data_IF_565371773362
#
_entry.id   IF_565371773362
#
_cell.length_a   1.000
_cell.length_b   1.000
_cell.length_c   1.000
_cell.angle_alpha   90.00
_cell.angle_beta   90.00
_cell.angle_gamma   90.00
#
_symmetry.space_group_name_H-M   'P 1'
#
loop_
_entity.id
_entity.type
_entity.pdbx_description
1 polymer ?
#
# COMPACT_ATOMS: atom_id res chain seq x y z
N UNK A 1 14.09 -38.01 -5.02
CA UNK A 1 15.37 -36.94 -6.13
C UNK A 1 14.83 -35.48 -5.23
N UNK A 2 15.84 -34.97 -4.82
CA UNK A 2 16.00 -33.85 -4.13
C UNK A 2 16.68 -32.58 -5.12
N UNK A 3 16.28 -32.03 -5.60
CA UNK A 3 16.73 -31.02 -6.84
C UNK A 3 17.23 -29.92 -5.85
N UNK A 4 18.40 -29.99 -5.86
CA UNK A 4 19.26 -28.69 -4.86
C UNK A 4 19.05 -27.71 -6.32
N UNK A 5 18.48 -27.07 -6.54
CA UNK A 5 18.42 -25.92 -7.41
C UNK A 5 19.30 -24.22 -6.46
N UNK A 6 20.56 -24.45 -6.53
CA UNK A 6 20.86 -23.59 -5.92
C UNK A 6 21.02 -22.14 -6.63
N UNK A 7 19.36 -21.32 -5.63
CA UNK A 7 18.52 -20.32 -6.70
C UNK A 7 19.76 -19.13 -6.91
N UNK A 8 20.41 -19.40 -8.32
CA UNK A 8 21.25 -18.27 -8.49
C UNK A 8 21.12 -16.68 -8.31
N UNK A 9 21.46 -16.24 -7.87
CA UNK A 9 21.26 -14.54 -7.57
C UNK A 9 21.89 -14.49 -8.46
N UNK A 10 21.19 -13.27 -9.39
CA UNK A 10 21.77 -12.18 -10.24
C UNK A 10 22.19 -11.39 -9.71
N UNK A 11 23.39 -10.72 -9.23
CA UNK A 11 24.29 -9.76 -9.41
C UNK A 11 24.38 -8.70 -10.00
N UNK A 12 23.29 -7.14 -9.65
CA UNK A 12 23.30 -6.31 -10.51
C UNK A 12 23.08 -5.11 -9.53
N UNK A 13 23.44 -3.51 -10.62
CA UNK A 13 24.02 -2.86 -10.11
C UNK A 13 23.32 -1.53 -9.78
N UNK A 14 21.97 -1.85 -10.16
CA UNK A 14 21.07 -1.09 -9.82
C UNK A 14 19.27 -2.08 -9.68
N UNK A 15 18.37 -1.24 -8.46
CA UNK A 15 17.78 -1.89 -8.44
C UNK A 15 16.64 -1.59 -9.46
N UNK A 16 16.11 -3.22 -9.97
CA UNK A 16 15.40 -3.50 -11.15
C UNK A 16 13.73 -3.92 -10.93
N UNK A 17 12.51 -3.58 -11.78
CA UNK A 17 11.61 -4.39 -11.82
C UNK A 17 11.63 -6.05 -12.39
N UNK A 18 11.85 -7.03 -11.69
CA UNK A 18 12.22 -8.29 -12.58
C UNK A 18 11.28 -9.12 -12.74
N UNK A 19 10.51 -8.96 -14.29
CA UNK A 19 8.85 -9.18 -14.41
C UNK A 19 9.58 -11.01 -15.21
N UNK A 20 10.97 -12.07 -14.89
CA UNK A 20 11.21 -12.89 -15.73
C UNK A 20 10.73 -14.05 -14.25
N UNK A 21 10.89 -14.19 -12.84
CA UNK A 21 10.50 -14.30 -11.74
C UNK A 21 11.61 -16.21 -12.01
N UNK A 22 12.76 -16.14 -12.94
CA UNK A 22 13.89 -17.04 -13.12
C UNK A 22 14.91 -17.04 -12.38
N UNK A 23 14.98 -15.92 -11.90
CA UNK A 23 16.47 -15.63 -10.88
C UNK A 23 15.90 -14.46 -10.00
N UNK A 24 16.51 -14.46 -8.71
CA UNK A 24 16.19 -13.51 -7.65
C UNK A 24 17.57 -12.50 -7.95
N UNK A 25 17.14 -10.85 -7.90
CA UNK A 25 17.99 -10.14 -8.19
C UNK A 25 19.01 -9.86 -6.46
N UNK A 26 20.18 -9.36 -6.88
CA UNK A 26 21.05 -9.23 -5.59
C UNK A 26 21.92 -7.24 -5.65
N UNK A 27 21.75 -7.04 -4.73
CA UNK A 27 22.35 -5.71 -5.02
C UNK A 27 23.10 -5.34 -3.74
N UNK A 28 24.32 -4.68 -3.89
CA UNK A 28 24.97 -3.96 -2.66
C UNK A 28 25.26 -2.78 -2.67
N UNK A 29 24.49 -1.60 -2.21
CA UNK A 29 24.29 -0.26 -1.79
C UNK A 29 23.43 -0.30 -0.49
N UNK A 30 24.04 0.95 -0.04
CA UNK A 30 23.30 1.32 1.40
C UNK A 30 22.27 2.17 0.90
N UNK A 31 21.21 2.06 2.45
CA UNK A 31 19.81 1.85 2.16
C UNK A 31 19.39 3.12 1.43
N UNK A 32 20.04 4.63 1.31
CA UNK A 32 19.92 5.72 1.10
C UNK A 32 19.53 5.74 -0.46
N UNK A 33 21.03 4.90 -1.19
CA UNK A 33 20.99 4.58 -2.25
C UNK A 33 19.85 3.37 -3.21
N UNK A 34 19.34 2.52 -2.26
CA UNK A 34 18.79 1.73 -2.68
C UNK A 34 16.94 2.54 -2.60
N UNK A 35 16.65 3.18 -1.65
CA UNK A 35 15.18 4.21 -1.95
C UNK A 35 15.53 4.78 -2.94
N UNK A 36 16.68 5.53 -3.35
CA UNK A 36 16.86 6.55 -4.79
C UNK A 36 16.27 5.68 -5.68
N UNK A 37 16.89 4.37 -6.23
CA UNK A 37 16.27 3.56 -7.68
C UNK A 37 15.38 3.00 -6.99
N UNK A 38 14.36 2.10 -5.79
CA UNK A 38 13.00 3.01 -5.28
C UNK A 38 12.07 3.47 -6.30
N UNK A 39 12.63 4.92 -5.92
CA UNK A 39 11.60 6.32 -6.67
C UNK A 39 11.27 6.50 -8.10
N UNK A 40 12.81 5.79 -8.70
CA UNK A 40 12.69 5.78 -10.08
C UNK A 40 12.20 4.65 -10.31
N UNK A 41 11.36 3.46 -9.85
CA UNK A 41 10.71 2.23 -10.53
C UNK A 41 9.57 2.76 -10.05
N UNK A 42 8.82 3.33 -8.93
CA UNK A 42 7.02 3.33 -8.38
C UNK A 42 7.16 4.54 -10.10
N UNK A 43 7.44 5.36 -10.66
CA UNK A 43 7.47 6.29 -11.39
C UNK A 43 6.51 5.41 -12.65
N UNK A 44 7.15 3.92 -13.18
CA UNK A 44 6.94 3.52 -14.08
C UNK A 44 6.19 2.19 -14.03
N UNK A 45 6.78 1.73 -12.99
CA UNK A 45 6.24 0.40 -12.59
C UNK A 45 4.48 -0.04 -12.24
N UNK A 46 4.13 -1.11 -13.19
CA UNK A 46 2.89 -1.86 -13.47
C UNK A 46 2.99 -3.29 -12.31
N UNK A 47 3.92 -3.63 -11.55
CA UNK A 47 3.68 -4.32 -10.73
C UNK A 47 4.31 -3.63 -9.24
N UNK A 48 3.53 -4.67 -8.47
CA UNK A 48 4.08 -4.49 -7.00
C UNK A 48 5.38 -5.64 -6.94
N UNK A 49 6.06 -4.49 -6.20
CA UNK A 49 8.00 -5.33 -5.82
C UNK A 49 8.11 -5.44 -3.96
N UNK A 50 8.86 -6.13 -3.84
CA UNK A 50 9.13 -6.49 -2.34
C UNK A 50 10.56 -7.30 -2.61
N UNK A 51 11.27 -6.31 -1.54
CA UNK A 51 12.82 -5.81 -0.84
C UNK A 51 13.10 -6.12 0.27
N UNK A 52 14.46 -7.12 0.79
CA UNK A 52 14.79 -7.21 2.00
C UNK A 52 16.13 -6.20 2.03
N UNK A 53 16.15 -5.48 2.72
CA UNK A 53 17.58 -4.51 2.99
C UNK A 53 18.60 -4.97 4.57
N UNK A 54 18.75 -5.53 3.98
CA UNK A 54 20.12 -6.44 5.44
C UNK A 54 21.00 -5.36 5.90
N UNK A 55 21.32 -4.59 6.58
CA UNK A 55 21.81 -3.06 6.95
C UNK A 55 23.14 -3.41 7.19
N UNK A 56 23.42 -4.63 7.64
CA UNK A 56 25.01 -4.66 8.27
C UNK A 56 25.69 -4.93 6.97
N UNK A 57 25.02 -5.61 5.59
CA UNK A 57 25.37 -5.70 4.34
C UNK A 57 25.53 -4.81 3.40
N UNK A 58 25.02 -4.04 3.97
CA UNK A 58 24.32 -3.12 3.19
C UNK A 58 23.50 -3.56 1.56
N UNK A 59 22.98 -4.94 1.91
CA UNK A 59 22.74 -5.70 0.50
C UNK A 59 21.50 -5.60 -0.01
N UNK A 60 20.41 -5.54 -0.64
CA UNK A 60 19.47 -5.51 -1.21
C UNK A 60 19.04 -6.82 -1.70
N UNK A 61 18.02 -7.51 -1.32
CA UNK A 61 17.41 -8.86 -2.14
C UNK A 61 15.97 -8.57 -2.36
N UNK A 62 15.80 -9.06 -3.86
CA UNK A 62 14.67 -9.24 -4.33
C UNK A 62 13.73 -10.75 -3.66
N UNK A 63 12.93 -10.06 -3.26
CA UNK A 63 11.54 -11.18 -2.45
C UNK A 63 10.24 -11.16 -3.05
N UNK A 64 9.93 -10.30 -3.76
CA UNK A 64 8.61 -11.12 -4.60
C UNK A 64 9.08 -12.14 -5.29
N UNK A 65 7.94 -12.62 -5.41
CA UNK A 65 7.46 -13.69 -6.29
C UNK A 65 6.17 -13.74 -6.97
N UNK A 66 6.33 -14.30 -8.94
CA UNK A 66 5.06 -14.57 -9.14
C UNK A 66 4.35 -12.78 -9.48
N UNK A 67 5.32 -11.83 -9.54
CA UNK A 67 4.60 -10.32 -10.00
C UNK A 67 3.83 -10.97 -11.32
N UNK A 68 3.03 -10.56 -11.15
CA UNK A 68 2.12 -10.25 -12.78
C UNK A 68 1.60 -8.69 -12.48
N UNK A 69 1.90 -8.58 -13.51
CA UNK A 69 1.30 -7.00 -14.29
C UNK A 69 -0.14 -7.51 -14.05
N UNK A 70 -0.66 -5.74 -13.56
CA UNK A 70 -1.83 -5.81 -12.76
C UNK A 70 -2.64 -6.27 -14.38
N UNK A 71 -3.62 -6.87 -13.77
CA UNK A 71 -4.58 -7.66 -14.86
C UNK A 71 -5.96 -7.34 -14.54
N UNK A 72 -6.96 -7.43 -15.45
CA UNK A 72 -8.47 -7.28 -15.31
C UNK A 72 -8.94 -8.82 -15.53
N UNK A 73 -9.16 -9.19 -14.12
CA UNK A 73 -10.17 -11.02 -14.14
C UNK A 73 -11.50 -10.42 -13.46
N UNK A 74 -12.61 -11.15 -13.95
CA UNK A 74 -14.00 -10.64 -13.72
C UNK A 74 -14.34 -9.06 -13.18
N UNK A 75 -14.19 -8.20 -14.33
CA UNK A 75 -14.19 -6.91 -13.76
C UNK A 75 -13.16 -6.34 -12.08
N UNK A 76 -12.40 -7.50 -12.09
CA UNK A 76 -11.32 -6.55 -10.84
C UNK A 76 -9.68 -6.74 -11.56
N UNK A 77 -9.12 -5.59 -10.67
CA UNK A 77 -7.61 -5.81 -11.56
C UNK A 77 -6.74 -6.44 -9.92
N UNK A 78 -6.37 -7.24 -10.43
CA UNK A 78 -5.43 -8.11 -9.68
C UNK A 78 -3.83 -8.35 -10.62
N UNK A 79 -3.02 -7.43 -9.09
CA UNK A 79 -2.00 -7.37 -9.08
C UNK A 79 -1.45 -8.43 -8.30
N UNK A 80 -0.65 -9.52 -8.98
CA UNK A 80 -0.39 -10.66 -7.75
C UNK A 80 1.24 -10.43 -7.63
N UNK A 81 1.52 -9.64 -6.55
CA UNK A 81 2.96 -10.19 -6.01
C UNK A 81 2.64 -10.95 -4.75
N UNK A 82 2.95 -11.91 -5.11
CA UNK A 82 3.59 -13.17 -3.86
C UNK A 82 4.44 -12.93 -3.24
N UNK A 83 4.97 -12.62 -1.61
CA UNK A 83 6.33 -12.84 -1.07
C UNK A 83 6.56 -14.33 -1.32
N UNK A 84 8.24 -14.36 -1.86
CA UNK A 84 8.86 -15.41 -1.37
C UNK A 84 8.85 -15.95 0.33
N UNK A 85 7.83 -16.37 0.20
CA UNK A 85 8.40 -16.92 1.91
C UNK A 85 9.31 -18.14 2.27
N UNK A 86 9.43 -18.73 1.74
CA UNK A 86 11.00 -19.52 2.01
C UNK A 86 12.19 -18.83 1.96
N UNK A 87 12.60 -17.62 0.90
CA UNK A 87 13.29 -16.69 0.65
C UNK A 87 13.38 -15.84 1.71
N UNK A 88 12.58 -15.32 2.06
CA UNK A 88 11.93 -14.61 3.73
C UNK A 88 12.09 -15.31 4.64
N UNK A 89 11.83 -16.53 5.16
CA UNK A 89 11.78 -17.43 6.06
C UNK A 89 13.30 -17.69 6.85
N UNK A 90 14.37 -17.92 5.61
CA UNK A 90 15.25 -18.22 5.37
C UNK A 90 16.34 -17.00 5.69
N UNK A 91 16.11 -15.34 5.02
CA UNK A 91 17.04 -14.47 5.67
C UNK A 91 16.59 -13.97 7.06
N UNK A 92 15.15 -14.41 7.36
CA UNK A 92 14.69 -14.04 8.99
C UNK A 92 15.65 -14.86 10.09
N UNK A 93 16.09 -16.45 9.33
CA UNK A 93 16.77 -17.04 10.56
C UNK A 93 17.93 -16.53 10.40
N UNK A 94 18.78 -16.04 9.55
CA UNK A 94 20.18 -15.80 8.76
C UNK A 94 20.63 -14.59 9.55
N UNK A 95 19.83 -13.67 9.85
CA UNK A 95 20.12 -12.25 9.92
C UNK A 95 19.13 -11.91 11.05
N UNK A 96 19.82 -11.04 12.05
CA UNK A 96 19.19 -10.34 13.41
C UNK A 96 18.56 -8.97 13.08
N UNK A 97 18.92 -8.03 11.57
CA UNK A 97 18.21 -6.70 11.62
C UNK A 97 18.12 -7.33 10.14
N UNK A 98 16.51 -6.73 10.15
CA UNK A 98 16.24 -6.98 8.52
C UNK A 98 15.12 -5.65 8.64
N UNK A 99 14.93 -5.03 6.94
CA UNK A 99 14.14 -3.97 6.44
C UNK A 99 13.37 -4.28 5.70
N UNK A 100 12.39 -4.68 5.49
CA UNK A 100 11.04 -4.92 4.53
C UNK A 100 10.50 -4.04 3.66
N UNK A 101 11.10 -4.30 2.31
CA UNK A 101 10.72 -2.59 1.62
C UNK A 101 9.34 -2.98 0.50
N UNK A 102 8.44 -2.57 -0.03
CA UNK A 102 7.89 -2.66 -0.78
C UNK A 102 7.12 -1.68 -1.53
N UNK A 103 6.76 -1.66 -2.76
CA UNK A 103 5.92 -0.54 -3.01
C UNK A 103 4.32 -1.05 -4.11
N UNK A 104 3.61 -0.27 -4.02
CA UNK A 104 2.34 -0.47 -4.87
C UNK A 104 2.52 -0.02 -6.36
N UNK A 105 1.98 -0.62 -7.23
CA UNK A 105 2.23 -0.10 -8.39
C UNK A 105 1.79 0.70 -9.28
N UNK A 106 2.14 1.71 -10.26
CA UNK A 106 1.80 3.26 -10.49
C UNK A 106 -0.13 2.52 -11.38
N UNK A 107 -0.41 3.79 -10.46
CA UNK A 107 -2.01 3.87 -10.38
C UNK A 107 -2.69 4.01 -12.15
N UNK A 108 -1.93 3.83 -13.09
CA UNK A 108 -2.05 3.78 -14.61
C UNK A 108 -3.26 3.11 -15.16
N UNK A 109 -3.54 1.62 -14.97
CA UNK A 109 -4.23 0.63 -15.29
C UNK A 109 -5.83 0.91 -14.51
N UNK A 110 -5.81 1.35 -13.22
CA UNK A 110 -6.79 1.89 -12.02
C UNK A 110 -7.50 2.81 -12.67
N UNK A 111 -6.67 3.79 -13.52
CA UNK A 111 -7.24 4.80 -13.48
C UNK A 111 -7.73 5.00 -14.95
N UNK A 112 -7.10 4.05 -15.85
CA UNK A 112 -7.31 4.13 -17.29
C UNK A 112 -9.19 3.40 -17.44
N UNK A 113 -9.10 2.35 -16.71
CA UNK A 113 -9.94 1.17 -16.77
C UNK A 113 -11.38 2.30 -16.02
N UNK A 114 -11.22 2.91 -15.29
CA UNK A 114 -12.11 3.77 -14.32
C UNK A 114 -12.58 5.28 -15.54
N UNK A 115 -11.39 5.56 -16.52
CA UNK A 115 -12.48 6.46 -17.20
C UNK A 115 -12.67 5.47 -18.27
N UNK A 116 -12.58 4.24 -18.75
CA UNK A 116 -13.11 3.47 -19.91
C UNK A 116 -14.75 3.00 -19.52
N UNK A 117 -15.09 2.83 -18.18
CA UNK A 117 -16.20 2.37 -17.67
C UNK A 117 -16.61 3.60 -17.51
N UNK A 118 -16.47 4.33 -17.27
CA UNK A 118 -17.24 5.92 -17.35
C UNK A 118 -18.00 6.52 -18.85
N UNK A 119 -17.05 6.38 -19.79
CA UNK A 119 -17.10 6.59 -20.92
C UNK A 119 -18.14 5.06 -21.60
N UNK A 120 -18.28 4.17 -21.15
CA UNK A 120 -19.33 2.99 -21.33
C UNK A 120 -20.43 3.25 -20.58
N UNK A 121 -20.51 3.81 -19.35
CA UNK A 121 -21.62 4.36 -18.73
C UNK A 121 -22.05 5.93 -19.19
N UNK A 122 -21.66 6.49 -20.50
CA UNK A 122 -22.06 7.97 -21.28
C UNK A 122 -22.22 8.99 -19.98
N UNK A 123 -21.04 8.41 -18.91
CA UNK A 123 -20.76 9.87 -18.48
C UNK A 123 -19.53 10.20 -17.96
N UNK A 124 -18.61 10.62 -19.19
CA UNK A 124 -16.94 10.40 -19.27
C UNK A 124 -16.57 11.64 -18.03
N UNK A 125 -15.06 11.33 -17.51
CA UNK A 125 -14.79 11.76 -16.86
C UNK A 125 -13.87 13.18 -17.55
N UNK A 126 -14.02 14.85 -17.03
CA UNK A 126 -12.93 15.63 -17.46
C UNK A 126 -11.49 15.71 -16.62
N UNK A 127 -10.79 15.87 -17.35
CA UNK A 127 -9.30 16.55 -17.15
C UNK A 127 -9.27 16.74 -15.53
N UNK A 128 -9.85 17.48 -14.85
CA UNK A 128 -9.87 17.78 -13.63
C UNK A 128 -10.55 16.39 -12.38
N UNK A 129 -11.48 15.28 -12.69
CA UNK A 129 -11.70 14.17 -12.38
C UNK A 129 -10.84 13.49 -12.67
N UNK A 130 -10.21 13.10 -13.49
CA UNK A 130 -9.09 12.22 -13.96
C UNK A 130 -7.73 12.89 -12.99
N UNK A 131 -7.28 13.82 -12.83
CA UNK A 131 -5.95 14.81 -11.95
C UNK A 131 -6.73 14.00 -10.54
N UNK A 132 -7.89 14.39 -10.40
CA UNK A 132 -8.48 13.97 -8.92
C UNK A 132 -8.41 12.82 -8.62
N UNK A 133 -8.99 11.68 -9.15
CA UNK A 133 -8.56 10.05 -9.43
C UNK A 133 -7.06 9.50 -9.48
N UNK A 134 -6.28 10.46 -10.34
CA UNK A 134 -4.95 9.92 -9.80
C UNK A 134 -4.03 10.36 -8.65
N UNK A 135 -4.50 11.72 -8.00
CA UNK A 135 -4.49 12.11 -6.98
C UNK A 135 -4.56 11.21 -5.71
N UNK A 136 -5.74 10.79 -5.74
CA UNK A 136 -6.34 9.75 -4.99
C UNK A 136 -5.62 8.22 -5.09
N UNK A 137 -4.98 7.70 -5.68
CA UNK A 137 -4.33 6.66 -5.94
C UNK A 137 -3.51 6.42 -5.82
N UNK A 138 -2.59 7.57 -6.07
CA UNK A 138 -1.06 8.36 -5.21
C UNK A 138 -1.04 8.26 -3.76
N UNK A 139 -2.51 8.81 -2.94
CA UNK A 139 -2.43 8.82 -1.68
C UNK A 139 -2.43 7.29 -0.84
N UNK A 140 -3.35 6.70 -1.84
CA UNK A 140 -3.81 5.89 -1.00
C UNK A 140 -2.39 4.54 -1.23
N UNK A 141 -1.90 5.05 -2.52
CA UNK A 141 -0.58 3.86 -2.24
C UNK A 141 0.59 4.53 -1.40
N UNK A 142 0.27 5.23 -0.58
CA UNK A 142 1.33 5.99 0.62
C UNK A 142 1.08 5.56 2.05
N UNK A 143 0.14 4.11 2.14
CA UNK A 143 0.31 3.89 3.48
C UNK A 143 -0.05 2.39 3.31
N UNK A 144 0.08 1.58 4.55
CA UNK A 144 -0.16 -0.13 4.60
C UNK A 144 -1.96 -0.18 4.32
N UNK A 145 -1.30 -1.59 3.39
CA UNK A 145 -3.15 -1.69 3.24
C UNK A 145 -3.15 -2.84 4.20
N UNK A 146 -4.65 -3.47 4.58
CA UNK A 146 -4.54 -4.52 5.36
C UNK A 146 -3.91 -5.45 5.37
N UNK A 147 -3.90 -6.36 4.09
CA UNK A 147 -2.66 -7.08 4.09
C UNK A 147 -1.49 -6.99 4.54
N UNK A 148 -0.92 -5.75 4.53
CA UNK A 148 0.59 -5.15 4.80
C UNK A 148 0.64 -5.46 5.98
N UNK A 149 -0.74 -4.82 6.94
CA UNK A 149 -0.71 -4.59 8.25
C UNK A 149 -0.31 -6.39 8.65
N UNK A 150 -1.73 -7.19 8.36
CA UNK A 150 -1.82 -8.37 8.75
C UNK A 150 0.11 -9.46 8.28
N UNK A 151 0.18 -9.26 6.99
CA UNK A 151 1.97 -9.34 7.04
C UNK A 151 2.80 -9.36 7.73
N UNK A 152 2.89 -7.59 8.31
CA UNK A 152 3.69 -7.27 8.97
C UNK A 152 3.61 -7.79 10.35
N UNK A 153 2.29 -8.30 10.80
CA UNK A 153 2.01 -8.85 12.19
C UNK A 153 2.35 -10.70 12.19
N UNK A 154 2.02 -10.63 11.03
CA UNK A 154 2.94 -12.78 11.01
C UNK A 154 4.29 -12.84 10.73
N UNK A 155 5.43 -11.83 10.42
CA UNK A 155 6.26 -11.66 9.96
C UNK A 155 7.46 -11.78 11.60
N UNK A 156 6.40 -10.40 11.68
CA UNK A 156 7.49 -9.68 13.36
C UNK A 156 6.83 -10.82 14.10
N UNK A 157 6.39 -11.83 14.20
CA UNK A 157 6.08 -12.77 15.08
C UNK A 157 6.60 -13.93 14.85
N UNK A 158 6.88 -13.94 13.67
CA UNK A 158 7.81 -15.20 13.37
C UNK A 158 9.57 -15.20 13.70
N UNK A 159 9.67 -13.94 13.48
CA UNK A 159 11.05 -13.25 13.34
C UNK A 159 11.31 -13.15 15.17
N UNK A 160 10.71 -12.45 15.75
CA UNK A 160 10.71 -12.33 17.12
C UNK A 160 11.10 -13.63 17.56
N UNK A 161 10.59 -14.93 17.59
CA UNK A 161 10.49 -16.03 17.74
C UNK A 161 11.89 -16.80 17.66
N UNK A 162 12.99 -16.11 16.63
CA UNK A 162 13.75 -16.77 16.36
C UNK A 162 14.97 -15.43 16.59
N UNK A 163 14.94 -14.50 16.77
CA UNK A 163 15.48 -13.16 17.10
C UNK A 163 15.03 -12.80 17.89
N UNK A 164 14.83 -13.06 19.55
CA UNK A 164 14.35 -12.10 20.65
C UNK A 164 14.86 -10.56 20.88
N UNK A 165 15.90 -10.08 20.17
CA UNK A 165 16.66 -9.08 20.59
C UNK A 165 16.82 -7.95 19.18
N UNK A 166 16.17 -8.90 18.47
CA UNK A 166 16.56 -8.39 16.90
C UNK A 166 15.77 -7.68 16.47
N UNK A 167 15.51 -6.69 14.93
CA UNK A 167 15.20 -5.90 14.66
C UNK A 167 14.05 -5.94 13.28
N UNK A 168 13.34 -6.14 13.24
CA UNK A 168 12.26 -6.08 11.46
C UNK A 168 11.24 -5.06 11.36
N UNK A 169 11.79 -4.29 10.62
CA UNK A 169 10.85 -2.96 10.11
C UNK A 169 10.37 -3.28 8.80
N UNK A 170 9.40 -2.62 7.93
CA UNK A 170 8.20 -2.56 7.39
C UNK A 170 7.81 -1.44 6.66
N UNK A 171 8.18 -1.12 5.19
CA UNK A 171 8.69 0.02 4.84
C UNK A 171 7.62 -0.03 3.37
N UNK A 172 6.87 0.91 3.57
CA UNK A 172 6.03 1.01 1.72
C UNK A 172 6.58 2.47 1.09
N UNK A 173 7.37 2.15 0.13
CA UNK A 173 7.70 3.27 -0.68
C UNK A 173 6.90 4.15 -1.83
N UNK A 174 6.44 5.14 -1.48
CA UNK A 174 5.50 5.89 -2.70
C UNK A 174 5.64 6.86 -3.67
N UNK A 175 5.02 7.42 -3.73
CA UNK A 175 5.47 8.71 -4.96
C UNK A 175 5.86 9.71 -4.14
N UNK A 176 5.23 10.09 -2.47
CA UNK A 176 5.58 10.71 -1.94
C UNK A 176 6.09 11.16 -0.49
N UNK A 177 6.58 9.71 -0.87
CA UNK A 177 7.62 9.42 0.46
C UNK A 177 7.61 7.66 0.84
N UNK A 178 7.93 7.70 2.30
CA UNK A 178 8.05 6.39 2.59
C UNK A 178 7.33 6.26 4.16
N UNK A 179 6.58 5.31 4.06
CA UNK A 179 5.62 4.87 5.31
C UNK A 179 6.22 4.09 6.09
N UNK A 180 7.27 3.75 7.30
CA UNK A 180 6.90 2.89 8.15
C UNK A 180 6.10 2.54 9.01
N UNK A 181 6.36 1.03 9.44
CA UNK A 181 5.28 0.29 10.07
C UNK A 181 5.66 -0.77 11.15
N UNK A 182 5.63 -0.73 12.14
CA UNK A 182 6.05 -2.21 12.99
C UNK A 182 5.13 -2.15 14.15
N UNK A 183 4.92 -3.60 14.61
CA UNK A 183 4.35 -3.39 15.99
C UNK A 183 4.93 -2.69 16.96
N UNK A 184 4.49 -2.65 18.17
CA UNK A 184 4.82 -1.85 19.61
C UNK A 184 5.11 -3.37 20.16
N UNK A 185 5.84 -3.18 21.40
CA UNK A 185 6.05 -3.97 22.80
C UNK A 185 5.18 -4.22 22.80
N UNK A 186 3.61 -3.41 23.02
CA UNK A 186 2.27 -4.17 23.29
C UNK A 186 1.62 -4.60 22.57
N UNK A 187 1.87 -4.37 21.13
CA UNK A 187 1.21 -5.28 20.05
C UNK A 187 1.90 -6.39 19.85
N UNK A 188 3.62 -6.75 20.16
CA UNK A 188 4.04 -7.93 19.93
C UNK A 188 3.15 -8.98 20.91
N UNK A 189 3.36 -8.54 22.82
CA UNK A 189 2.42 -9.39 23.54
C UNK A 189 0.99 -9.40 22.83
N UNK A 190 0.37 -8.64 22.62
CA UNK A 190 -1.67 -8.71 22.48
C UNK A 190 -1.30 -9.86 21.14
N UNK A 191 -1.11 -9.48 20.23
CA UNK A 191 -1.50 -10.08 18.75
C UNK A 191 -0.39 -11.47 19.16
N UNK A 192 0.42 -11.80 19.35
CA UNK A 192 1.11 -13.25 19.43
C UNK A 192 0.34 -14.02 20.61
N UNK A 193 -0.53 -13.67 21.49
CA UNK A 193 -1.79 -14.42 21.72
C UNK A 193 -3.03 -15.02 21.56
N UNK A 194 -3.02 -14.85 20.30
CA UNK A 194 -3.96 -15.11 19.65
C UNK A 194 -5.83 -15.10 19.64
N UNK A 195 -5.94 -14.63 18.61
CA UNK A 195 -7.72 -14.51 18.39
C UNK A 195 -8.12 -14.02 16.96
N UNK A 196 -7.50 -14.96 15.66
CA UNK A 196 -7.22 -14.25 14.24
C UNK A 196 -7.99 -13.52 14.05
N UNK A 197 -9.59 -14.45 14.40
CA UNK A 197 -10.91 -13.54 14.27
C UNK A 197 -10.98 -11.45 14.28
N UNK A 198 -10.53 -11.47 15.79
CA UNK A 198 -10.58 -9.74 16.41
C UNK A 198 -9.66 -9.11 15.99
N UNK A 199 -8.20 -9.60 15.75
CA UNK A 199 -6.57 -9.26 15.34
C UNK A 199 -7.12 -8.91 14.11
N UNK A 200 -8.12 -9.97 12.92
CA UNK A 200 -8.61 -9.47 11.12
C UNK A 200 -9.81 -8.22 11.43
N UNK A 201 -10.25 -8.06 12.37
CA UNK A 201 -11.58 -6.99 12.43
C UNK A 201 -11.16 -5.62 12.97
N UNK A 202 -9.74 -5.83 13.69
CA UNK A 202 -9.11 -4.67 13.96
C UNK A 202 -8.66 -4.09 12.72
N UNK A 203 -7.84 -4.72 12.42
CA UNK A 203 -6.58 -4.61 11.06
C UNK A 203 -7.77 -4.07 10.10
N UNK A 204 -8.87 -4.13 9.94
CA UNK A 204 -9.58 -3.84 8.98
C UNK A 204 -10.51 -2.57 9.32
N UNK A 205 -10.41 -2.52 11.16
CA UNK A 205 -10.95 -1.11 11.38
C UNK A 205 -10.14 0.08 11.08
N UNK A 206 -8.72 -0.43 11.49
CA UNK A 206 -7.50 0.73 11.24
C UNK A 206 -7.30 1.10 9.75
N UNK A 207 -7.65 -0.23 8.65
CA UNK A 207 -7.36 -0.06 7.11
C UNK A 207 -8.51 0.87 7.18
N UNK A 208 -9.80 0.84 7.23
CA UNK A 208 -11.12 1.50 7.45
C UNK A 208 -11.14 3.07 7.25
N UNK A 209 -10.36 3.21 8.67
CA UNK A 209 -10.74 4.92 9.25
C UNK A 209 -9.88 5.22 8.50
N UNK A 210 -8.09 4.66 8.23
CA UNK A 210 -7.12 5.43 7.30
C UNK A 210 -7.73 6.03 5.84
N UNK A 211 -8.59 5.12 5.48
CA UNK A 211 -9.17 5.31 4.37
C UNK A 211 -9.89 6.33 3.89
N UNK A 212 -11.06 6.46 5.35
CA UNK A 212 -12.19 7.65 5.53
C UNK A 212 -11.54 9.20 5.83
N UNK A 213 -10.30 8.69 6.81
CA UNK A 213 -9.11 10.80 6.90
C UNK A 213 -8.21 10.84 5.73
N UNK A 214 -7.60 9.91 4.58
CA UNK A 214 -7.38 10.43 3.92
C UNK A 214 -8.11 10.50 2.24
N UNK A 215 -9.74 10.40 2.42
CA UNK A 215 -10.55 10.22 1.91
C UNK A 215 -10.57 10.30 0.79
N UNK A 216 -10.13 8.73 0.45
CA UNK A 216 -10.08 7.53 -0.48
C UNK A 216 -11.62 6.88 -0.83
N UNK A 217 -12.59 6.54 0.38
CA UNK A 217 -13.64 6.08 0.44
C UNK A 217 -14.55 7.08 0.02
N UNK A 218 -14.57 8.55 -0.82
CA UNK A 218 -15.55 9.19 -1.51
C UNK A 218 -16.60 8.94 -2.35
N UNK A 219 -16.23 7.68 -2.93
CA UNK A 219 -17.19 7.66 -3.87
C UNK A 219 -17.48 5.66 -3.86
N UNK A 220 -17.80 5.20 -2.78
CA UNK A 220 -18.17 4.01 -2.42
C UNK A 220 -19.63 4.26 -1.46
N UNK A 221 -19.87 5.75 -1.03
CA UNK A 221 -20.99 5.41 -0.40
C UNK A 221 -21.66 6.60 -0.86
N UNK A 222 -21.44 7.47 -1.95
CA UNK A 222 -22.36 8.13 -2.75
C UNK A 222 -22.66 7.80 -4.00
N UNK A 223 -23.60 6.83 -4.19
CA UNK A 223 -24.93 6.45 -5.17
C UNK A 223 -25.72 5.29 -4.11
N UNK A 224 -25.95 5.17 -3.10
CA UNK A 224 -27.74 4.94 -2.85
C UNK A 224 -28.49 6.33 -3.22
N UNK A 225 -28.79 6.61 -4.46
CA UNK A 225 -29.51 7.76 -4.24
C UNK A 225 -30.26 7.14 -3.44
N UNK A 226 -30.96 7.52 -2.25
CA UNK A 226 -32.37 7.72 -1.62
C UNK A 226 -33.32 7.08 -2.74
N UNK A 227 -33.93 5.83 -2.62
CA UNK A 227 -35.09 6.04 -3.30
C UNK A 227 -35.94 6.86 -2.64
N UNK A 228 -35.73 7.56 -3.87
CA UNK A 228 -36.91 9.07 -4.23
C UNK A 228 -38.33 7.86 -3.96
N UNK A 229 -38.74 7.61 -2.79
CA UNK A 229 -40.13 7.32 -2.79
C UNK A 229 -40.98 8.91 -3.11
N UNK A 230 -41.54 8.93 -3.71
CA UNK A 230 -42.51 9.64 -3.84
C UNK A 230 -42.21 11.23 -3.90
N UNK A 231 -42.06 11.41 -4.99
CA UNK A 231 -42.01 13.48 -5.37
C UNK A 231 -43.43 14.14 -4.67
N UNK A 232 -44.82 13.92 -4.53
CA UNK A 232 -45.31 14.38 -3.74
C UNK A 232 -45.74 14.84 -2.45
N UNK A 233 -44.85 14.94 -1.85
CA UNK A 233 -44.45 15.49 -0.07
C UNK A 233 -43.99 16.44 -0.14
N UNK A 234 -42.56 16.68 -1.06
CA UNK A 234 -42.21 18.54 -0.74
C UNK A 234 -43.22 19.83 -0.93
N UNK A 235 -44.38 19.89 -0.17
CA UNK A 235 -44.56 21.40 0.14
C UNK A 235 -43.51 22.28 -0.22
N UNK A 236 -44.26 23.09 -0.72
CA UNK A 236 -43.76 24.80 -0.76
C UNK A 236 -42.43 25.09 0.00
N UNK A 237 -41.54 25.44 -1.02
CA UNK A 237 -40.30 26.70 -0.21
C UNK A 237 -40.31 27.89 -1.28
N UNK A 238 -40.10 29.05 -0.88
CA UNK A 238 -40.56 30.41 -1.42
C UNK A 238 -39.59 31.03 -2.67
N UNK A 239 -39.46 31.94 -3.05
CA UNK A 239 -38.61 32.60 -3.88
C UNK A 239 -37.23 33.52 -3.60
N UNK A 240 -36.64 33.68 -2.74
CA UNK A 240 -35.90 34.00 -1.86
C UNK A 240 -34.76 33.23 -2.29
N UNK A 241 -34.08 33.09 -3.22
CA UNK A 241 -33.00 32.78 -3.96
C UNK A 241 -31.72 32.50 -2.87
N UNK A 242 -31.42 31.88 -1.92
CA UNK A 242 -29.83 31.58 -1.30
C UNK A 242 -28.90 31.37 -2.37
N UNK A 243 -28.20 32.46 -2.31
CA UNK A 243 -26.97 32.73 -3.46
C UNK A 243 -26.72 31.55 -3.51
N UNK A 244 -26.22 30.96 -4.27
CA UNK A 244 -24.59 29.37 -4.72
C UNK A 244 -23.47 30.51 -4.09
N UNK A 245 -23.23 29.20 -2.93
CA UNK A 245 -22.09 30.09 -2.52
C UNK A 245 -20.68 29.38 -3.59
N UNK A 246 -19.94 30.22 -4.06
CA UNK A 246 -19.09 29.82 -4.98
C UNK A 246 -18.15 28.55 -4.43
N UNK A 247 -18.30 27.40 -5.01
CA UNK A 247 -17.51 26.42 -4.60
C UNK A 247 -16.33 26.62 -4.00
N UNK A 248 -16.27 26.68 -2.49
CA UNK A 248 -14.61 26.55 -2.15
C UNK A 248 -13.74 25.28 -2.58
N UNK A 249 -13.10 25.92 -3.86
CA UNK A 249 -12.17 24.40 -4.59
C UNK A 249 -11.04 24.20 -3.10
N UNK A 250 -11.63 22.90 -2.75
CA UNK A 250 -10.98 22.26 -1.88
C UNK A 250 -9.53 21.69 -3.05
N UNK A 251 -8.63 22.35 -2.90
CA UNK A 251 -6.98 22.01 -3.19
C UNK A 251 -6.96 20.59 -2.46
N UNK A 252 -6.59 19.35 -3.04
CA UNK A 252 -6.19 18.30 -2.34
C UNK A 252 -4.85 18.09 -1.92
N UNK A 253 -4.21 18.56 -0.67
CA UNK A 253 -3.19 18.75 -0.20
C UNK A 253 -2.86 16.93 0.28
N UNK A 254 -1.87 16.10 -0.89
CA UNK A 254 -1.77 15.08 -0.39
C UNK A 254 -0.95 14.29 0.51
N UNK A 255 0.18 15.48 0.75
CA UNK A 255 0.71 15.28 2.24
C UNK A 255 -0.08 15.30 3.72
N UNK A 256 -0.81 16.63 3.52
CA UNK A 256 -1.46 16.49 4.72
C UNK A 256 -2.64 15.28 4.81
N UNK A 257 -2.90 14.96 3.86
CA UNK A 257 -3.97 13.47 3.72
C UNK A 257 -3.58 12.77 3.95
N UNK A 258 -2.24 12.29 3.51
CA UNK A 258 -1.26 10.91 4.01
C UNK A 258 -1.02 10.70 5.77
N UNK A 259 -0.60 12.38 6.23
CA UNK A 259 -0.47 12.02 7.72
C UNK A 259 -1.69 12.33 8.54
N UNK A 260 -2.62 12.32 8.30
CA UNK A 260 -4.08 12.16 8.55
C UNK A 260 -4.50 10.74 8.54
N UNK A 261 -4.18 10.15 7.40
CA UNK A 261 -4.14 8.77 7.16
C UNK A 261 -3.72 7.84 8.13
N UNK A 262 -2.06 8.57 7.80
CA UNK A 262 -1.17 7.72 9.41
C UNK A 262 -1.39 7.62 10.57
N UNK A 263 -1.88 8.96 10.95
CA UNK A 263 -2.48 9.12 12.60
C UNK A 263 -3.32 8.37 13.40
N UNK A 264 -4.64 8.22 12.14
CA UNK A 264 -5.67 7.25 12.52
C UNK A 264 -5.16 5.93 12.26
N UNK A 265 -4.14 5.72 12.09
CA UNK A 265 -3.69 4.03 11.51
C UNK A 265 -2.77 3.96 13.15
N UNK A 266 -2.33 5.09 13.59
CA UNK A 266 -1.78 4.40 14.86
C UNK A 266 -2.58 4.39 16.18
N UNK A 267 -1.88 3.46 16.89
CA UNK A 267 -2.53 3.18 18.46
C UNK A 267 -1.13 2.39 19.45
N UNK A 268 -1.67 2.29 20.48
CA UNK A 268 -0.70 1.31 21.63
C UNK A 268 -0.18 -0.09 20.90
N UNK A 269 -0.54 -0.53 19.73
CA UNK A 269 -0.25 -1.56 19.19
C UNK A 269 0.50 -1.30 18.24
N UNK A 270 0.42 -0.93 17.18
CA UNK A 270 1.00 -0.51 15.88
C UNK A 270 1.59 1.08 15.55
N UNK A 271 2.70 1.11 15.40
CA UNK A 271 3.33 2.46 15.14
C UNK A 271 3.80 2.67 13.35
N UNK A 272 2.86 3.79 12.83
CA UNK A 272 2.86 4.33 11.55
C UNK A 272 3.91 5.34 11.34
N UNK A 273 4.46 6.00 10.61
CA UNK A 273 5.02 6.88 10.80
C UNK A 273 5.57 7.08 9.09
N UNK A 274 5.22 8.42 8.58
CA UNK A 274 5.58 8.36 7.39
C UNK A 274 6.45 9.88 7.18
N UNK A 275 7.46 9.56 6.69
CA UNK A 275 8.59 10.53 6.25
C UNK A 275 8.30 11.02 4.67
N UNK A 276 7.71 12.22 4.37
CA UNK A 276 7.62 12.68 3.10
C UNK A 276 8.97 12.59 2.20
N UNK A 277 9.35 12.62 1.15
CA UNK A 277 10.73 13.30 0.27
C UNK A 277 10.67 14.50 -0.36
N UNK A 278 12.57 15.29 0.39
CA UNK A 278 12.75 16.47 -0.08
C UNK A 278 12.69 16.22 -0.90
#
# INVERSE_FOLDING_TARGET
MHSNRQEEYNIINDLIVNNRNAFKTVIYKSEKKGISDIRKLIAHSQIEESWVYLPHREKWIEIGHNEEAEKKIERRYITKAKLDVQLLDKLMSENSNIVLYHFHPSYRLSLEDKIRKREEDGVPMNDKQIERERVRLLIKSAYPSRSDLLNMIGNSTEFFKRNPDGNITFKVCSHYGITEYCLTDKGMIYLSADNSIKQILRITGISSSANIEANVKGEILERNPRETRDPLKRIKMSPNQKRKSLSRYTIIDPIARIQKAIESMNDEHIRVIFTPYR
#
